data_IF_368432061677
#
_entry.id   IF_368432061677
#
_cell.length_a   1.000
_cell.length_b   1.000
_cell.length_c   1.000
_cell.angle_alpha   90.00
_cell.angle_beta   90.00
_cell.angle_gamma   90.00
#
_symmetry.space_group_name_H-M   'P 1'
#
loop_
_entity.id
_entity.type
_entity.pdbx_description
1 polymer ?
#
# COMPACT_ATOMS: atom_id res chain seq x y z
N UNK A 1 -25.80 4.95 14.41
CA UNK A 1 -25.74 3.45 13.74
C UNK A 1 -25.23 3.00 12.52
N UNK A 2 -24.43 2.13 12.29
CA UNK A 2 -23.91 1.75 10.77
C UNK A 2 -25.22 1.59 10.07
N UNK A 3 -24.86 1.72 9.02
CA UNK A 3 -25.87 1.65 7.71
C UNK A 3 -25.25 -0.11 7.44
N UNK A 4 -27.16 -0.97 7.17
CA UNK A 4 -26.57 -2.16 6.91
C UNK A 4 -25.55 -2.77 5.54
N UNK A 5 -25.18 -2.03 5.08
CA UNK A 5 -25.02 -2.03 3.72
C UNK A 5 -23.32 -1.25 4.13
N UNK A 6 -22.91 -1.19 5.11
CA UNK A 6 -21.51 -0.79 5.63
C UNK A 6 -20.92 -1.44 6.60
N UNK A 7 -21.87 -2.34 7.55
CA UNK A 7 -21.23 -3.16 8.30
C UNK A 7 -20.15 -4.16 7.91
N UNK A 8 -20.61 -4.88 6.76
CA UNK A 8 -19.67 -5.68 6.82
C UNK A 8 -17.97 -4.93 6.34
N UNK A 9 -17.87 -3.69 6.05
CA UNK A 9 -16.99 -2.85 5.98
C UNK A 9 -16.17 -2.58 7.10
N UNK A 10 -17.12 -1.69 7.81
CA UNK A 10 -16.33 -1.15 8.94
C UNK A 10 -16.20 -1.96 10.07
N UNK A 11 -16.85 -3.97 10.02
CA UNK A 11 -16.70 -5.07 10.97
C UNK A 11 -17.76 -4.57 12.34
N UNK A 12 -18.38 -3.55 12.30
CA UNK A 12 -19.07 -3.14 13.39
C UNK A 12 -20.44 -2.35 12.85
N UNK A 13 -21.42 -3.05 14.32
CA UNK A 13 -23.00 -2.04 14.10
C UNK A 13 -22.92 -0.99 14.78
N UNK A 14 -22.56 0.06 15.20
CA UNK A 14 -22.19 0.95 15.56
C UNK A 14 -21.00 1.61 16.04
N UNK A 15 -21.24 3.11 15.75
CA UNK A 15 -19.96 3.90 15.75
C UNK A 15 -20.64 4.61 17.54
N UNK A 16 -19.43 4.38 18.64
CA UNK A 16 -19.37 5.01 19.83
C UNK A 16 -18.87 5.64 20.01
N UNK A 17 -19.03 7.18 20.81
CA UNK A 17 -18.40 7.99 21.07
C UNK A 17 -18.38 8.81 22.50
N UNK A 18 -17.77 8.99 23.10
CA UNK A 18 -18.08 9.71 24.58
C UNK A 18 -18.53 11.84 23.73
N UNK A 19 -19.47 11.95 24.36
CA UNK A 19 -19.74 13.71 24.17
C UNK A 19 -18.96 14.38 24.68
N UNK A 20 -18.24 13.77 25.69
CA UNK A 20 -17.36 14.54 27.00
C UNK A 20 -18.32 16.15 27.95
N UNK A 21 -19.46 15.83 28.17
CA UNK A 21 -20.12 16.80 28.49
C UNK A 21 -21.47 16.30 29.61
N UNK A 22 -21.64 16.98 30.49
CA UNK A 22 -22.86 16.21 31.54
C UNK A 22 -23.93 17.28 31.20
N UNK A 23 -23.58 18.26 30.54
CA UNK A 23 -25.02 19.51 29.97
C UNK A 23 -25.94 19.19 29.28
N UNK A 24 -27.11 18.70 29.39
CA UNK A 24 -28.12 17.84 28.65
C UNK A 24 -28.15 18.73 27.63
N UNK A 25 -28.47 20.10 27.46
CA UNK A 25 -28.64 20.75 26.03
C UNK A 25 -26.98 20.50 24.95
N UNK A 26 -25.92 20.69 25.69
CA UNK A 26 -24.91 21.21 24.88
C UNK A 26 -24.34 19.29 23.92
N UNK A 27 -25.00 18.05 24.98
CA UNK A 27 -25.13 16.52 24.73
C UNK A 27 -25.97 16.50 24.01
N UNK A 28 -27.02 17.01 23.56
CA UNK A 28 -28.19 17.14 22.43
C UNK A 28 -27.40 17.74 21.11
N UNK A 29 -26.71 18.70 21.25
CA UNK A 29 -26.15 19.83 20.22
C UNK A 29 -24.71 18.90 19.58
N UNK A 30 -23.71 18.32 20.66
CA UNK A 30 -22.84 17.46 20.23
C UNK A 30 -23.24 16.27 19.44
N UNK A 31 -24.83 15.46 20.13
CA UNK A 31 -24.77 13.92 19.29
C UNK A 31 -25.43 14.89 17.91
N UNK A 32 -26.34 15.84 18.11
CA UNK A 32 -26.70 16.31 16.44
C UNK A 32 -25.36 16.46 15.75
N UNK A 33 -24.22 16.61 15.87
CA UNK A 33 -23.16 17.04 15.02
C UNK A 33 -22.40 15.82 15.04
N UNK A 34 -22.60 14.91 15.43
CA UNK A 34 -21.72 13.63 15.33
C UNK A 34 -22.63 12.82 14.37
N UNK A 35 -23.89 13.20 14.71
CA UNK A 35 -24.93 12.43 13.27
C UNK A 35 -24.56 12.71 12.25
N UNK A 36 -24.40 14.48 12.09
CA UNK A 36 -24.18 14.68 10.69
C UNK A 36 -22.60 14.62 10.07
N UNK A 37 -21.95 14.20 10.82
CA UNK A 37 -20.33 13.81 10.61
C UNK A 37 -20.19 12.15 10.15
N UNK A 38 -20.94 11.16 10.87
CA UNK A 38 -21.26 10.10 10.90
C UNK A 38 -22.00 9.64 9.56
N UNK A 39 -23.25 10.62 8.87
CA UNK A 39 -23.83 10.54 7.69
C UNK A 39 -22.69 11.15 6.65
N UNK A 40 -22.17 12.00 6.42
CA UNK A 40 -21.18 12.37 5.49
C UNK A 40 -19.97 11.32 5.30
N UNK A 41 -19.51 10.41 6.01
CA UNK A 41 -18.43 9.76 6.45
C UNK A 41 -19.04 8.52 5.97
N UNK A 42 -20.15 7.82 6.24
CA UNK A 42 -21.07 7.11 5.17
C UNK A 42 -21.35 6.88 4.22
N UNK A 43 -21.73 8.60 3.55
CA UNK A 43 -21.70 8.57 2.49
C UNK A 43 -19.90 8.74 1.11
N UNK A 44 -18.97 9.09 2.00
CA UNK A 44 -18.19 9.03 1.28
C UNK A 44 -17.72 8.01 1.03
N UNK A 45 -17.79 6.48 2.55
CA UNK A 45 -17.36 5.59 2.06
C UNK A 45 -18.35 4.17 0.90
N UNK A 46 -19.32 5.35 0.84
CA UNK A 46 -20.01 4.54 -0.38
C UNK A 46 -19.72 4.78 -1.50
N UNK A 47 -18.88 6.15 -1.98
CA UNK A 47 -18.59 6.66 -3.06
C UNK A 47 -17.26 6.84 -3.67
N UNK A 48 -16.21 5.92 -2.45
CA UNK A 48 -15.08 5.59 -2.43
C UNK A 48 -14.88 3.84 -2.66
N UNK A 49 -14.80 3.78 -3.71
CA UNK A 49 -14.05 2.51 -4.24
C UNK A 49 -12.38 2.02 -3.45
N UNK A 50 -12.36 1.64 -1.75
CA UNK A 50 -11.66 1.09 -0.99
C UNK A 50 -11.36 -0.30 -1.63
N UNK A 51 -10.05 -0.76 -1.80
CA UNK A 51 -10.02 -2.17 -1.52
C UNK A 51 -10.69 -3.00 -0.69
N UNK A 52 -11.43 -4.52 -0.68
CA UNK A 52 -11.73 -5.04 0.03
C UNK A 52 -10.73 -5.14 0.63
N UNK A 53 -10.86 -6.25 2.06
CA UNK A 53 -10.04 -6.90 2.65
C UNK A 53 -9.24 -7.95 2.03
N UNK A 54 -10.35 -8.82 1.42
CA UNK A 54 -9.60 -9.90 0.35
C UNK A 54 -9.11 -9.76 -0.51
N UNK A 55 -9.38 -8.43 -1.67
CA UNK A 55 -8.44 -7.87 -2.46
C UNK A 55 -7.25 -7.38 -2.34
N UNK A 56 -7.61 -6.64 -0.78
CA UNK A 56 -6.14 -6.32 -0.34
C UNK A 56 -4.97 -7.32 0.22
N UNK A 57 -5.63 -8.40 0.40
CA UNK A 57 -5.31 -9.65 1.08
C UNK A 57 -4.34 -9.86 -0.02
N UNK A 58 -5.30 -10.67 -1.28
CA UNK A 58 -4.28 -11.31 -2.21
C UNK A 58 -3.51 -10.04 -3.13
N UNK A 59 -3.34 -8.77 -3.09
CA UNK A 59 -2.05 -8.04 -3.73
C UNK A 59 -0.98 -7.94 -2.80
N UNK A 60 -1.26 -8.44 -1.24
CA UNK A 60 -0.47 -8.26 -0.69
C UNK A 60 0.42 -9.62 -0.70
N UNK A 61 -0.99 -11.11 -0.25
CA UNK A 61 -0.18 -12.37 -0.50
C UNK A 61 0.76 -12.43 -2.34
N UNK A 62 0.11 -11.58 -3.19
CA UNK A 62 1.24 -11.84 -4.09
C UNK A 62 2.59 -10.37 -4.38
N UNK A 63 2.65 -9.82 -3.58
CA UNK A 63 3.65 -9.12 -3.79
C UNK A 63 4.59 -9.78 -2.93
N UNK A 64 4.50 -10.48 -1.79
CA UNK A 64 5.15 -11.59 -0.75
C UNK A 64 5.44 -12.69 -1.59
N UNK A 65 4.49 -13.62 -2.71
CA UNK A 65 5.39 -14.54 -3.44
C UNK A 65 6.46 -13.90 -4.33
N UNK A 66 6.75 -12.83 -5.37
CA UNK A 66 7.07 -12.48 -6.39
C UNK A 66 8.23 -12.26 -5.11
N UNK A 67 8.15 -11.58 -4.08
CA UNK A 67 9.21 -11.19 -3.41
C UNK A 67 10.43 -12.55 -3.17
N UNK A 68 9.54 -13.69 -2.60
CA UNK A 68 10.48 -14.74 -2.32
C UNK A 68 11.06 -15.43 -3.64
N UNK A 69 10.17 -15.99 -4.99
CA UNK A 69 10.14 -16.39 -5.61
C UNK A 69 11.94 -15.50 -6.27
N UNK A 70 11.98 -13.98 -6.23
CA UNK A 70 12.91 -13.53 -6.56
C UNK A 70 14.12 -13.94 -5.90
N UNK A 71 13.84 -13.77 -4.57
CA UNK A 71 15.10 -14.04 -3.39
C UNK A 71 15.55 -15.85 -4.15
N UNK A 72 14.75 -16.86 -3.62
CA UNK A 72 14.77 -17.87 -4.51
C UNK A 72 15.86 -18.16 -6.13
N UNK A 73 15.51 -17.39 -6.60
CA UNK A 73 15.99 -17.29 -8.13
C UNK A 73 17.68 -16.82 -8.08
N UNK A 74 17.80 -15.73 -7.38
CA UNK A 74 19.24 -15.43 -6.14
C UNK A 74 19.93 -16.77 -5.91
N UNK A 75 19.33 -17.04 -4.54
CA UNK A 75 19.59 -18.39 -4.04
C UNK A 75 20.19 -19.26 -4.85
N UNK A 76 19.13 -19.96 -5.66
CA UNK A 76 19.35 -20.60 -7.07
C UNK A 76 20.94 -20.49 -7.86
N UNK A 77 20.95 -19.27 -8.55
CA UNK A 77 22.47 -18.65 -8.71
C UNK A 77 23.49 -18.44 -8.36
N UNK A 78 23.45 -17.56 -7.24
CA UNK A 78 24.61 -17.39 -6.29
C UNK A 78 25.44 -18.46 -5.23
N UNK A 79 24.90 -19.48 -4.90
CA UNK A 79 24.94 -20.59 -4.06
C UNK A 79 24.85 -19.83 -2.51
N UNK A 80 25.87 -20.40 -2.19
CA UNK A 80 26.38 -19.98 -0.45
C UNK A 80 26.63 -18.37 -0.58
N UNK A 81 25.89 -17.52 0.41
CA UNK A 81 25.61 -16.09 0.65
C UNK A 81 27.17 -15.79 1.89
N UNK A 82 28.49 -15.16 1.75
CA UNK A 82 29.24 -14.92 2.53
C UNK A 82 28.58 -14.40 3.99
N UNK A 83 29.05 -14.40 4.64
CA UNK A 83 28.65 -13.85 6.17
C UNK A 83 28.79 -12.38 6.19
N UNK A 84 29.67 -11.75 5.72
CA UNK A 84 29.72 -10.07 5.72
C UNK A 84 28.85 -9.87 4.28
N UNK A 85 28.58 -10.34 3.41
CA UNK A 85 27.73 -10.03 2.68
C UNK A 85 25.45 -9.90 3.35
N UNK A 86 25.66 -10.99 4.60
CA UNK A 86 24.45 -11.19 5.36
C UNK A 86 23.97 -10.80 5.90
N UNK A 87 25.74 -10.14 6.94
CA UNK A 87 25.59 -9.18 7.73
C UNK A 87 25.22 -7.57 7.22
N UNK A 88 26.15 -7.31 5.97
CA UNK A 88 26.05 -5.76 5.06
C UNK A 88 24.24 -6.01 4.75
N UNK A 89 23.63 -7.05 4.08
CA UNK A 89 22.13 -7.25 3.79
C UNK A 89 21.21 -6.94 5.09
N UNK A 90 21.13 -7.48 6.04
CA UNK A 90 20.51 -7.73 7.42
C UNK A 90 20.40 -6.11 8.15
N UNK A 91 21.70 -4.95 7.69
CA UNK A 91 21.74 -3.86 7.97
C UNK A 91 21.19 -2.85 7.08
N UNK A 92 21.33 -3.15 5.85
CA UNK A 92 20.53 -2.41 4.97
C UNK A 92 18.77 -2.60 5.17
N UNK A 93 18.52 -3.77 5.31
CA UNK A 93 16.90 -4.01 5.35
C UNK A 93 16.50 -3.74 6.57
N UNK A 94 16.74 -3.27 8.08
CA UNK A 94 16.68 -3.14 8.82
C UNK A 94 16.72 -1.10 9.04
N UNK A 95 17.43 -0.51 8.26
CA UNK A 95 17.21 0.76 7.68
C UNK A 95 16.53 1.02 6.67
N UNK A 96 15.66 0.04 5.97
CA UNK A 96 14.61 0.09 5.23
C UNK A 96 13.56 0.51 6.25
N UNK A 97 13.61 -0.63 6.71
CA UNK A 97 11.94 -1.09 7.72
C UNK A 97 12.02 0.27 8.77
N UNK A 98 12.96 0.99 9.11
CA UNK A 98 13.00 1.96 10.06
C UNK A 98 12.73 2.66 9.11
N UNK A 99 13.16 3.43 8.13
CA UNK A 99 12.78 4.34 6.93
C UNK A 99 11.19 3.95 6.86
N UNK A 100 10.75 2.70 6.40
CA UNK A 100 9.11 2.76 6.33
C UNK A 100 8.13 2.91 7.37
N UNK A 101 8.58 2.87 8.86
CA UNK A 101 8.11 3.32 9.55
C UNK A 101 8.25 4.89 10.03
N UNK A 102 9.12 5.75 9.40
CA UNK A 102 8.89 7.29 9.49
C UNK A 102 8.38 7.24 8.43
N UNK A 103 7.77 7.00 7.55
CA UNK A 103 7.16 7.13 6.23
C UNK A 103 5.53 6.75 6.74
N UNK A 104 5.64 5.57 6.99
CA UNK A 104 4.28 5.48 7.52
C UNK A 104 3.67 6.16 8.68
N UNK A 105 4.62 6.89 9.83
CA UNK A 105 4.19 8.02 10.66
C UNK A 105 4.11 9.19 10.16
N UNK A 106 4.60 9.81 9.27
CA UNK A 106 4.41 10.73 8.24
C UNK A 106 3.27 10.93 7.69
N UNK A 107 2.55 9.79 7.09
CA UNK A 107 1.59 9.50 6.47
C UNK A 107 2.37 9.89 4.72
N UNK A 108 3.51 9.32 4.89
CA UNK A 108 4.47 9.80 3.06
C UNK A 108 4.18 7.96 2.75
N UNK A 109 3.58 8.29 1.91
CA UNK A 109 3.42 6.99 0.61
C UNK A 109 4.45 6.63 -0.40
N UNK A 110 5.44 7.94 -1.00
CA UNK A 110 5.60 8.11 -2.19
C UNK A 110 6.67 7.27 -2.35
N UNK A 111 7.09 6.25 -1.14
CA UNK A 111 8.50 5.33 -0.87
C UNK A 111 7.96 4.42 -2.41
N UNK A 112 6.68 3.90 -1.54
CA UNK A 112 6.52 2.32 -2.51
C UNK A 112 4.95 3.02 -3.46
N UNK A 113 5.12 3.89 -3.83
CA UNK A 113 3.80 4.40 -4.96
C UNK A 113 4.13 3.30 -6.27
N UNK A 114 5.47 3.02 -6.31
CA UNK A 114 5.62 2.47 -7.63
C UNK A 114 5.34 0.82 -7.37
N UNK A 115 5.65 0.98 -5.96
CA UNK A 115 5.65 -0.79 -6.07
C UNK A 115 3.69 -1.20 -5.69
N UNK A 116 2.83 0.06 -5.31
CA UNK A 116 1.65 0.01 -5.41
C UNK A 116 0.95 -0.03 -6.80
N UNK A 117 1.11 1.07 -7.53
CA UNK A 117 1.05 0.97 -9.34
C UNK A 117 1.30 -0.76 -9.24
N UNK A 118 2.03 -1.24 -9.68
CA UNK A 118 2.68 -2.35 -10.24
C UNK A 118 1.83 -3.28 -9.81
N UNK A 119 1.62 -3.67 -8.55
CA UNK A 119 0.77 -4.32 -7.86
C UNK A 119 -0.70 -4.23 -8.70
N UNK A 120 -1.23 -2.90 -8.37
CA UNK A 120 -2.45 -2.51 -8.96
C UNK A 120 -2.66 -2.88 -10.42
N UNK A 121 -1.61 -2.99 -11.30
CA UNK A 121 -2.10 -3.16 -12.91
C UNK A 121 -1.80 -4.76 -12.86
N UNK A 122 -0.83 -5.71 -12.12
CA UNK A 122 -1.24 -7.46 -11.94
C UNK A 122 -2.34 -7.56 -11.49
N UNK A 123 -3.33 -6.66 -11.16
CA UNK A 123 -4.36 -7.20 -10.13
C UNK A 123 -5.55 -6.26 -11.48
N UNK A 124 -5.23 -5.77 -11.95
CA UNK A 124 -5.93 -5.12 -13.36
C UNK A 124 -7.00 -4.23 -12.37
N UNK A 125 -6.74 -3.26 -11.43
CA UNK A 125 -7.46 -2.34 -10.64
C UNK A 125 -6.57 -0.81 -11.03
N UNK A 126 -5.63 -0.85 -11.84
CA UNK A 126 -4.97 0.59 -12.08
C UNK A 126 -6.05 1.43 -12.58
N UNK A 127 -6.05 2.96 -12.45
CA UNK A 127 -6.74 3.67 -12.33
C UNK A 127 -8.23 3.73 -11.51
N UNK A 128 -8.34 2.74 -11.27
CA UNK A 128 -9.39 2.29 -10.46
C UNK A 128 -10.45 3.02 -9.02
N UNK A 129 -8.96 2.89 -8.53
CA UNK A 129 -8.67 3.95 -7.34
C UNK A 129 -8.44 4.73 -7.24
N UNK A 130 -9.36 5.86 -6.61
CA UNK A 130 -9.16 6.91 -5.88
C UNK A 130 -7.76 6.92 -4.66
N UNK A 131 -7.64 8.45 -4.46
CA UNK A 131 -5.90 8.79 -3.89
C UNK A 131 -6.40 7.67 -2.48
N UNK A 132 -7.15 7.88 -1.83
CA UNK A 132 -7.58 6.63 -0.74
C UNK A 132 -7.20 5.69 -0.86
N UNK A 133 -7.78 4.78 -1.73
CA UNK A 133 -7.72 3.79 -2.19
C UNK A 133 -5.87 3.20 -2.54
N UNK A 134 -5.35 4.34 -3.63
CA UNK A 134 -3.82 3.64 -3.89
C UNK A 134 -3.11 4.39 -2.00
N UNK A 135 -3.82 4.96 -1.44
CA UNK A 135 -2.51 4.86 0.16
C UNK A 135 -3.28 4.08 0.96
N UNK A 136 -4.10 3.63 0.86
CA UNK A 136 -4.40 1.72 1.79
C UNK A 136 -3.34 0.91 1.22
N UNK A 137 -3.47 0.87 0.15
CA UNK A 137 -2.47 -0.39 -0.93
C UNK A 137 -1.10 -0.08 -0.13
N UNK A 138 -0.79 1.23 -0.40
CA UNK A 138 0.60 1.64 0.39
C UNK A 138 0.87 1.71 1.80
N UNK A 139 0.04 1.64 2.52
CA UNK A 139 0.19 1.82 3.34
C UNK A 139 0.50 0.31 3.95
N UNK A 140 -0.82 -0.60 3.53
CA UNK A 140 -0.38 -2.38 3.55
C UNK A 140 0.65 -2.68 3.66
N UNK A 141 1.70 -2.60 2.19
CA UNK A 141 2.54 -3.13 1.24
C UNK A 141 3.95 -2.25 2.55
N UNK A 142 3.85 -1.01 2.93
CA UNK A 142 4.84 -1.01 3.89
C UNK A 142 4.65 -1.58 5.06
N UNK A 143 3.74 -2.09 5.35
CA UNK A 143 3.24 -2.88 6.74
C UNK A 143 4.00 -4.24 6.73
N UNK A 144 3.96 -4.79 5.56
CA UNK A 144 4.06 -5.63 5.32
C UNK A 144 5.90 -5.87 4.64
N UNK A 145 6.11 -4.89 4.30
CA UNK A 145 7.41 -4.46 4.06
C UNK A 145 8.62 -5.19 4.93
N UNK A 146 7.82 -4.02 6.25
CA UNK A 146 8.38 -4.15 7.38
C UNK A 146 8.57 -5.08 8.01
N UNK A 147 7.80 -5.72 8.48
CA UNK A 147 7.75 -7.16 8.75
C UNK A 147 8.44 -8.41 7.71
N UNK A 148 8.82 -8.10 6.43
CA UNK A 148 10.33 -8.95 5.56
C UNK A 148 11.46 -8.17 6.23
N UNK A 149 11.37 -6.96 6.87
CA UNK A 149 12.47 -6.24 6.63
C UNK A 149 13.25 -6.65 7.83
N UNK A 150 12.22 -7.30 9.12
CA UNK A 150 12.49 -7.65 10.56
C UNK A 150 13.09 -9.09 10.74
N UNK A 151 14.04 -9.51 11.01
CA UNK A 151 13.57 -10.86 12.06
C UNK A 151 12.48 -11.19 12.70
N UNK A 152 11.60 -12.47 13.04
CA UNK A 152 10.54 -12.39 13.99
C UNK A 152 11.01 -11.96 15.58
N UNK A 153 10.69 -10.90 15.93
CA UNK A 153 10.71 -11.04 17.40
C UNK A 153 10.07 -12.20 18.28
N UNK A 154 10.72 -12.27 19.39
CA UNK A 154 10.33 -13.53 20.12
C UNK A 154 8.49 -13.49 20.86
N UNK A 155 7.90 -12.63 20.34
CA UNK A 155 6.26 -12.57 20.62
C UNK A 155 5.40 -12.22 19.29
N UNK A 156 5.73 -12.71 18.35
CA UNK A 156 5.27 -12.87 17.04
C UNK A 156 4.66 -14.45 16.50
N UNK A 157 4.57 -15.68 17.26
CA UNK A 157 4.65 -16.75 17.07
C UNK A 157 3.14 -17.05 16.33
N UNK A 158 2.10 -16.37 16.56
CA UNK A 158 1.19 -16.03 16.23
C UNK A 158 0.60 -16.39 14.35
N UNK A 159 1.53 -15.47 13.84
CA UNK A 159 1.27 -15.21 12.35
C UNK A 159 2.18 -16.02 11.76
N UNK A 160 2.82 -17.41 11.64
CA UNK A 160 4.18 -18.35 11.55
C UNK A 160 3.68 -18.66 10.14
N UNK A 161 3.25 -18.16 8.87
CA UNK A 161 4.07 -19.58 7.66
C UNK A 161 5.72 -19.62 8.14
N UNK A 162 6.05 -20.15 8.70
CA UNK A 162 7.05 -21.11 9.18
C UNK A 162 8.80 -20.35 8.79
N UNK A 163 9.36 -19.73 9.74
CA UNK A 163 10.67 -19.58 9.58
C UNK A 163 11.35 -18.84 8.20
N UNK A 164 11.18 -18.05 7.71
CA UNK A 164 12.29 -17.19 7.06
C UNK A 164 13.25 -16.54 6.58
N UNK A 165 14.02 -17.69 6.10
CA UNK A 165 15.60 -17.45 6.38
C UNK A 165 16.45 -16.46 4.81
N UNK A 166 16.64 -15.30 4.84
CA UNK A 166 17.44 -14.46 4.71
C UNK A 166 17.15 -13.75 3.38
N UNK A 167 17.05 -12.10 3.62
CA UNK A 167 16.38 -10.89 2.74
C UNK A 167 17.15 -10.78 1.15
N UNK A 168 16.23 -10.91 0.26
CA UNK A 168 15.93 -10.04 -0.74
C UNK A 168 17.27 -9.08 -0.91
N UNK A 169 17.04 -8.60 -2.36
CA UNK A 169 18.40 -7.67 -3.08
C UNK A 169 17.49 -6.46 -3.61
N UNK A 170 17.37 -5.37 -3.21
CA UNK A 170 16.62 -3.88 -3.55
C UNK A 170 17.45 -3.41 -4.87
N UNK A 171 18.18 -4.25 -5.00
CA UNK A 171 19.56 -3.10 -6.37
C UNK A 171 18.38 -3.52 -7.71
N UNK A 172 17.94 -4.92 -7.57
CA UNK A 172 16.89 -5.45 -9.01
C UNK A 172 15.70 -4.83 -9.19
N UNK A 173 15.52 -4.30 -7.75
CA UNK A 173 13.77 -2.72 -7.81
C UNK A 173 14.19 -1.58 -8.16
N UNK A 174 15.60 -1.14 -7.63
CA UNK A 174 16.08 0.15 -8.06
C UNK A 174 16.45 0.25 -9.49
N UNK A 175 16.87 -1.07 -10.74
CA UNK A 175 17.08 -1.02 -11.80
C UNK A 175 15.59 -1.32 -12.51
N UNK A 176 14.73 -1.90 -12.39
CA UNK A 176 12.95 -2.40 -12.83
C UNK A 176 12.55 -0.56 -12.18
N UNK A 177 12.91 0.19 -11.20
CA UNK A 177 12.50 1.55 -11.33
C UNK A 177 13.14 2.21 -12.37
N UNK A 178 14.50 2.19 -12.95
CA UNK A 178 14.71 3.15 -13.79
C UNK A 178 14.65 2.97 -15.24
N UNK A 179 13.72 1.65 -15.34
CA UNK A 179 13.60 0.86 -16.45
C UNK A 179 11.95 0.87 -16.81
N UNK A 180 11.23 1.76 -15.87
CA UNK A 180 10.32 2.19 -15.93
C UNK A 180 9.64 3.31 -15.92
N UNK A 181 10.52 4.30 -15.42
CA UNK A 181 11.12 5.85 -15.53
C UNK A 181 11.27 5.66 -16.62
N UNK A 182 12.60 5.33 -17.66
CA UNK A 182 12.83 5.38 -18.93
C UNK A 182 11.42 4.84 -20.21
N UNK A 183 11.00 4.42 -19.40
CA UNK A 183 9.70 4.01 -20.47
C UNK A 183 8.32 4.92 -20.16
N UNK A 184 8.25 5.39 -19.05
CA UNK A 184 7.74 6.92 -19.06
C UNK A 184 8.02 8.10 -20.04
N UNK A 185 9.05 7.86 -20.23
CA UNK A 185 9.98 9.47 -21.42
C UNK A 185 10.11 9.08 -22.82
N UNK A 186 9.77 7.74 -22.70
CA UNK A 186 9.21 7.13 -24.58
C UNK A 186 7.83 7.16 -24.57
N UNK A 187 6.98 7.45 -23.40
CA UNK A 187 5.90 7.77 -24.24
C UNK A 187 4.99 9.02 -24.47
N UNK A 188 4.74 9.41 -25.88
CA UNK A 188 4.42 10.86 -26.12
C UNK A 188 3.51 11.20 -25.80
N UNK A 189 2.85 11.58 -24.47
CA UNK A 189 1.34 12.45 -24.17
C UNK A 189 0.67 12.77 -25.28
N UNK A 190 -0.58 12.25 -25.53
CA UNK A 190 -1.50 12.23 -26.60
C UNK A 190 -1.93 13.41 -26.38
N UNK A 191 -1.86 14.29 -26.09
CA UNK A 191 -2.12 15.47 -25.34
C UNK A 191 -1.37 17.16 -26.06
N UNK A 192 0.04 16.78 -26.46
CA UNK A 192 1.14 17.48 -26.87
C UNK A 192 0.83 17.78 -28.47
N UNK A 193 0.26 16.82 -29.50
CA UNK A 193 0.38 15.93 -30.62
C UNK A 193 -0.80 17.28 -31.53
N UNK A 194 -1.84 17.77 -30.89
CA UNK A 194 -2.75 18.55 -31.25
C UNK A 194 -2.54 20.58 -30.72
N UNK A 195 -0.81 20.86 -30.90
CA UNK A 195 -0.45 22.35 -30.46
C UNK A 195 0.75 22.43 -31.78
N UNK A 196 0.71 21.43 -32.14
CA UNK A 196 1.71 21.76 -33.58
C UNK A 196 1.11 21.40 -34.87
N UNK A 197 0.36 22.75 -35.51
CA UNK A 197 -0.18 21.98 -36.65
C UNK A 197 0.42 21.55 -37.54
N UNK A 198 0.71 20.51 -37.81
CA UNK A 198 1.15 19.59 -39.51
C UNK A 198 0.30 17.99 -39.42
N UNK A 199 -1.21 18.46 -39.99
CA UNK A 199 -1.72 17.66 -40.76
C UNK A 199 -2.87 17.93 -41.75
N UNK A 200 -1.71 17.61 -43.03
CA UNK A 200 -2.83 17.82 -44.50
C UNK A 200 -3.35 17.02 -44.65
N UNK A 201 -4.39 16.93 -44.78
CA UNK A 201 -5.29 15.67 -45.15
C UNK A 201 -5.09 15.74 -46.89
N UNK A 202 -4.34 14.93 -47.38
CA UNK A 202 -4.63 14.38 -49.17
C UNK A 202 -5.82 13.51 -49.34
N UNK A 203 -6.35 13.80 -49.87
CA UNK A 203 -7.38 12.87 -50.67
C UNK A 203 -7.06 11.22 -50.84
#
# INVERSE_FOLDING_TARGET
MIPLDLRPRFRRREITCSLRTSELHLAGLRARRLYLVAESLFEESRHDPMLTDDQLAAIVQDFYSYVLDLENKLRLRLGRNPEVVRARRAKHFRGVAQQARADLGANEFGTVAFISEAMLRKHKLAGQLVETGRNQLSQALMRDGIDLGEPPGPNNTARTPTALPGCVDLAGWQQERSEFDASRELSPEPSLLLRRGLYHPTE
#
